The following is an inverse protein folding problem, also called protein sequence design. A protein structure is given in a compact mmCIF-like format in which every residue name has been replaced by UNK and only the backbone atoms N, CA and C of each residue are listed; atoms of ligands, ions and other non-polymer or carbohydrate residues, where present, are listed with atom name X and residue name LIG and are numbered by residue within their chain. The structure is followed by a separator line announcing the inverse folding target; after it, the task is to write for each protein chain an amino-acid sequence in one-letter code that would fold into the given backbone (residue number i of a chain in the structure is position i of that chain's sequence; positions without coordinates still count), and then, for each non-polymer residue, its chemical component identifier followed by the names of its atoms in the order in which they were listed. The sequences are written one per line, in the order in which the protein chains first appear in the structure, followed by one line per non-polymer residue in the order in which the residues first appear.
data_IF_980499597131
#
_entry.id   IF_980499597131
#
_cell.length_a   1.000
_cell.length_b   1.000
_cell.length_c   1.000
_cell.angle_alpha   90.00
_cell.angle_beta   90.00
_cell.angle_gamma   90.00
#
_symmetry.space_group_name_H-M   'P 1'
#
loop_
_entity.id
_entity.type
_entity.pdbx_description
1 polymer ?
#
# COMPACT_ATOMS: atom_id res chain seq x y z
N UNK A 1 33.42 7.42 -32.39
CA UNK A 1 33.27 6.02 -32.89
C UNK A 1 31.42 6.26 -32.82
N UNK A 2 31.30 6.16 -34.13
CA UNK A 2 29.64 5.60 -34.71
C UNK A 2 29.30 4.52 -34.75
N UNK A 3 28.42 3.96 -33.79
CA UNK A 3 27.94 2.44 -33.91
C UNK A 3 26.55 2.14 -34.65
N UNK A 4 26.76 1.53 -35.81
CA UNK A 4 25.10 0.85 -36.32
C UNK A 4 24.17 0.48 -35.73
N UNK A 5 23.39 0.10 -36.32
CA UNK A 5 22.16 -0.44 -35.45
C UNK A 5 21.85 -1.87 -36.36
N UNK A 6 22.23 -2.95 -36.56
CA UNK A 6 21.96 -3.56 -37.41
C UNK A 6 19.96 -3.88 -37.62
N UNK A 7 20.21 -3.86 -38.79
CA UNK A 7 18.65 -4.29 -39.50
C UNK A 7 18.39 -5.76 -39.54
N UNK A 8 17.36 -6.13 -38.74
CA UNK A 8 16.70 -7.38 -38.65
C UNK A 8 15.34 -7.58 -40.11
N UNK A 9 16.03 -8.54 -41.24
CA UNK A 9 15.36 -8.72 -42.47
C UNK A 9 13.86 -8.94 -42.50
N UNK A 10 12.41 -7.87 -42.82
CA UNK A 10 11.63 -9.11 -42.71
C UNK A 10 11.29 -10.03 -44.25
N UNK A 11 11.19 -11.28 -43.56
CA UNK A 11 11.04 -12.66 -44.64
C UNK A 11 9.74 -12.25 -44.96
N UNK A 12 9.00 -12.26 -46.20
CA UNK A 12 7.57 -12.07 -46.63
C UNK A 12 7.31 -13.78 -46.26
N UNK A 13 6.02 -14.53 -46.24
CA UNK A 13 5.65 -15.55 -46.42
C UNK A 13 5.25 -15.79 -48.07
N UNK A 14 5.81 -16.76 -48.87
CA UNK A 14 5.22 -16.88 -50.08
C UNK A 14 3.87 -17.14 -50.42
N UNK A 15 3.12 -16.23 -51.48
CA UNK A 15 1.96 -16.36 -51.76
C UNK A 15 2.36 -17.43 -52.96
N UNK A 16 1.59 -18.90 -52.98
CA UNK A 16 1.05 -19.48 -54.16
C UNK A 16 -0.18 -19.52 -53.94
N UNK A 17 -0.38 -18.88 -55.61
CA UNK A 17 -1.13 -18.80 -56.26
C UNK A 17 -1.42 -20.31 -57.05
N UNK A 18 -3.15 -21.26 -56.89
CA UNK A 18 -3.41 -21.87 -57.06
C UNK A 18 -4.74 -21.82 -57.75
N UNK A 19 -4.73 -21.75 -58.78
CA UNK A 19 -6.12 -21.42 -59.97
C UNK A 19 -6.85 -22.89 -59.88
N UNK A 20 -8.16 -22.07 -59.02
CA UNK A 20 -9.27 -23.36 -59.19
C UNK A 20 -9.98 -23.65 -60.63
N UNK A 21 -10.05 -24.78 -61.21
CA UNK A 21 -10.97 -24.53 -62.01
C UNK A 21 -12.59 -24.84 -61.59
N UNK A 22 -13.60 -24.19 -61.95
CA UNK A 22 -15.21 -24.26 -61.51
C UNK A 22 -16.06 -25.58 -61.28
N UNK A 23 -16.64 -25.47 -60.37
CA UNK A 23 -17.73 -25.98 -60.67
C UNK A 23 -17.97 -27.90 -59.52
N UNK A 24 -18.16 -27.75 -58.46
CA UNK A 24 -19.21 -28.61 -57.44
C UNK A 24 -19.23 -28.37 -56.27
N UNK A 25 -20.60 -27.56 -56.34
CA UNK A 25 -21.10 -27.45 -54.34
C UNK A 25 -20.09 -28.83 -53.89
N UNK A 26 -19.92 -29.19 -52.55
CA UNK A 26 -19.38 -29.25 -51.70
C UNK A 26 -19.59 -29.06 -50.38
N UNK A 27 -20.93 -29.59 -49.63
CA UNK A 27 -21.20 -29.37 -48.56
C UNK A 27 -20.12 -28.84 -47.47
N UNK A 28 -20.57 -28.01 -46.57
CA UNK A 28 -19.45 -28.34 -45.34
C UNK A 28 -19.42 -29.43 -44.79
N UNK A 29 -18.18 -30.05 -44.90
CA UNK A 29 -17.95 -30.76 -43.78
C UNK A 29 -17.22 -30.02 -42.73
N UNK A 30 -18.22 -30.40 -41.75
CA UNK A 30 -17.95 -30.03 -40.18
C UNK A 30 -16.54 -30.32 -40.08
N UNK A 31 -15.29 -29.28 -39.56
CA UNK A 31 -14.35 -29.64 -39.10
C UNK A 31 -14.49 -30.26 -37.73
N UNK A 32 -15.17 -31.62 -37.65
CA UNK A 32 -14.71 -32.50 -36.73
C UNK A 32 -13.50 -32.03 -35.65
N UNK A 33 -13.30 -30.89 -34.92
CA UNK A 33 -12.42 -31.15 -34.42
C UNK A 33 -11.93 -32.24 -33.25
N UNK A 34 -10.53 -33.36 -33.28
CA UNK A 34 -10.29 -34.32 -33.04
C UNK A 34 -10.81 -33.97 -31.56
N UNK A 35 -11.47 -34.33 -31.14
CA UNK A 35 -11.50 -34.13 -29.41
C UNK A 35 -10.76 -35.82 -28.44
N UNK A 36 -9.43 -35.25 -27.72
CA UNK A 36 -8.92 -36.65 -27.06
C UNK A 36 -9.74 -36.90 -26.07
N UNK A 37 -9.90 -38.11 -26.13
CA UNK A 37 -11.14 -39.46 -25.15
C UNK A 37 -10.71 -39.69 -24.21
N UNK A 38 -11.41 -39.53 -23.09
CA UNK A 38 -11.23 -40.70 -21.76
C UNK A 38 -12.26 -42.02 -22.36
N UNK A 39 -11.17 -42.92 -21.54
CA UNK A 39 -11.82 -44.32 -21.38
C UNK A 39 -12.94 -44.60 -20.61
N UNK A 40 -13.72 -44.86 -20.52
CA UNK A 40 -15.19 -45.20 -19.90
C UNK A 40 -15.12 -46.85 -19.91
N UNK A 41 -15.04 -47.68 -19.00
CA UNK A 41 -15.40 -49.34 -18.93
C UNK A 41 -16.64 -49.68 -19.41
N UNK A 42 -16.76 -50.02 -20.81
CA UNK A 42 -17.72 -50.53 -21.41
C UNK A 42 -18.53 -49.78 -22.31
N UNK A 43 -18.33 -48.62 -22.95
CA UNK A 43 -19.22 -48.05 -23.60
C UNK A 43 -18.34 -47.18 -24.53
N UNK A 44 -17.41 -46.88 -24.79
CA UNK A 44 -16.60 -45.88 -25.58
C UNK A 44 -16.14 -44.72 -25.26
N UNK A 45 -15.74 -44.36 -25.88
CA UNK A 45 -14.87 -42.90 -25.60
C UNK A 45 -15.68 -42.06 -25.13
N UNK A 46 -15.36 -41.22 -24.30
CA UNK A 46 -16.35 -39.90 -23.69
C UNK A 46 -15.22 -38.71 -23.54
N UNK A 47 -16.15 -38.04 -23.74
CA UNK A 47 -15.56 -36.04 -24.08
C UNK A 47 -15.38 -35.58 -22.25
N UNK A 48 -14.38 -35.61 -22.22
CA UNK A 48 -13.51 -34.71 -20.59
C UNK A 48 -14.48 -33.61 -20.31
N UNK A 49 -14.89 -32.96 -21.15
CA UNK A 49 -15.59 -31.79 -21.06
C UNK A 49 -15.28 -30.48 -20.15
N UNK A 50 -13.36 -30.40 -20.00
CA UNK A 50 -12.98 -29.75 -19.04
C UNK A 50 -13.23 -28.17 -20.11
N UNK A 51 -13.04 -27.23 -18.70
CA UNK A 51 -13.69 -25.82 -19.26
C UNK A 51 -12.43 -24.99 -19.79
N UNK A 52 -12.49 -23.76 -20.10
CA UNK A 52 -11.47 -23.00 -20.91
C UNK A 52 -10.44 -22.78 -20.16
N UNK A 53 -10.64 -22.64 -18.60
CA UNK A 53 -9.20 -22.67 -17.67
C UNK A 53 -8.55 -24.06 -17.71
N UNK A 54 -8.87 -25.01 -18.15
CA UNK A 54 -8.04 -26.00 -18.53
C UNK A 54 -6.27 -25.85 -19.22
N UNK A 55 -5.69 -26.52 -18.58
CA UNK A 55 -4.02 -26.12 -19.50
C UNK A 55 -4.14 -27.44 -20.78
N UNK A 56 -5.04 -28.09 -20.46
CA UNK A 56 -5.18 -28.71 -21.98
C UNK A 56 -6.79 -29.73 -22.12
N UNK A 57 -7.43 -30.35 -23.61
CA UNK A 57 -8.09 -30.60 -23.21
C UNK A 57 -8.16 -31.70 -22.80
N UNK A 58 -7.20 -32.35 -23.39
CA UNK A 58 -7.29 -33.96 -22.09
C UNK A 58 -7.18 -33.88 -20.88
N UNK A 59 -8.33 -35.08 -20.47
CA UNK A 59 -8.26 -35.26 -18.85
C UNK A 59 -7.57 -36.66 -18.35
N UNK A 60 -7.07 -37.12 -17.60
CA UNK A 60 -6.64 -38.06 -16.88
C UNK A 60 -7.60 -39.18 -17.17
N UNK A 61 -6.68 -40.37 -17.88
CA UNK A 61 -7.32 -41.65 -18.75
C UNK A 61 -8.89 -42.22 -17.04
N UNK A 62 -8.14 -42.34 -15.78
CA UNK A 62 -8.81 -43.50 -15.42
C UNK A 62 -9.88 -42.49 -14.34
N UNK A 63 -9.34 -41.32 -13.92
CA UNK A 63 -10.13 -40.18 -13.09
C UNK A 63 -10.81 -39.58 -13.75
N UNK A 64 -11.00 -39.17 -15.10
CA UNK A 64 -11.20 -38.05 -15.92
C UNK A 64 -11.08 -36.92 -15.38
N UNK A 65 -10.11 -36.74 -14.85
CA UNK A 65 -9.52 -35.12 -13.93
C UNK A 65 -8.93 -34.20 -15.01
N UNK A 66 -9.45 -32.93 -14.86
CA UNK A 66 -9.02 -32.04 -15.72
C UNK A 66 -7.32 -31.44 -15.19
N UNK A 67 -6.49 -30.97 -15.73
CA UNK A 67 -4.90 -30.09 -15.74
C UNK A 67 -5.80 -29.09 -15.45
N UNK A 68 -5.92 -28.38 -14.15
CA UNK A 68 -6.25 -26.99 -14.32
C UNK A 68 -5.20 -25.80 -14.12
N UNK A 69 -5.50 -24.45 -15.12
CA UNK A 69 -4.42 -23.37 -14.77
C UNK A 69 -4.39 -23.31 -13.15
N UNK A 70 -3.33 -22.41 -12.63
CA UNK A 70 -3.11 -22.20 -11.35
C UNK A 70 -4.77 -21.55 -10.74
N UNK A 71 -4.97 -21.45 -9.36
CA UNK A 71 -6.15 -20.90 -8.86
C UNK A 71 -7.16 -21.10 -9.68
N UNK A 72 -7.46 -22.09 -10.49
CA UNK A 72 -8.58 -23.02 -10.87
C UNK A 72 -9.00 -24.23 -9.99
N UNK A 73 -10.30 -24.92 -9.34
CA UNK A 73 -10.85 -25.82 -9.16
C UNK A 73 -11.80 -26.45 -9.84
N UNK A 74 -12.04 -27.56 -9.26
CA UNK A 74 -13.53 -28.45 -9.74
C UNK A 74 -12.68 -29.65 -11.02
N UNK A 75 -13.45 -30.56 -10.82
CA UNK A 75 -13.05 -31.62 -11.53
C UNK A 75 -12.87 -31.50 -13.10
N UNK A 76 -12.97 -30.45 -13.42
CA UNK A 76 -13.29 -29.74 -15.04
C UNK A 76 -13.13 -28.48 -14.82
N UNK A 77 -12.79 -27.79 -14.24
CA UNK A 77 -11.40 -26.30 -14.19
C UNK A 77 -12.57 -25.72 -14.12
N UNK A 78 -14.06 -25.70 -13.92
CA UNK A 78 -15.23 -24.78 -14.30
C UNK A 78 -15.20 -24.18 -13.05
N UNK A 79 -14.89 -24.73 -11.63
CA UNK A 79 -14.55 -23.81 -9.98
C UNK A 79 -13.63 -22.52 -9.94
N UNK A 80 -14.05 -21.66 -10.34
CA UNK A 80 -12.55 -20.62 -9.85
C UNK A 80 -12.44 -20.52 -8.20
N UNK A 81 -11.38 -20.62 -7.77
CA UNK A 81 -11.36 -20.65 -6.07
C UNK A 81 -12.60 -19.48 -5.34
N UNK A 82 -13.39 -19.90 -4.43
CA UNK A 82 -14.55 -18.91 -4.49
C UNK A 82 -13.69 -17.73 -3.01
N UNK A 83 -12.41 -17.04 -3.52
CA UNK A 83 -11.99 -16.03 -2.99
C UNK A 83 -11.64 -14.56 -3.73
N UNK A 84 -12.96 -15.31 -5.41
CA UNK A 84 -13.05 -13.49 -6.04
C UNK A 84 -13.86 -12.81 -5.29
N UNK A 85 -14.23 -11.56 -4.37
CA UNK A 85 -15.39 -11.32 -3.88
C UNK A 85 -15.69 -10.44 -4.97
N UNK A 86 -15.58 -10.22 -5.73
CA UNK A 86 -16.02 -9.23 -7.05
C UNK A 86 -15.11 -9.04 -8.02
N UNK A 87 -14.78 -9.89 -9.15
CA UNK A 87 -14.73 -10.06 -10.27
C UNK A 87 -16.14 -10.82 -10.99
N UNK A 88 -16.45 -10.22 -11.81
CA UNK A 88 -17.60 -10.49 -12.99
C UNK A 88 -16.67 -12.12 -13.54
N UNK A 89 -17.22 -13.23 -13.50
CA UNK A 89 -17.19 -14.52 -13.96
C UNK A 89 -16.26 -14.99 -15.11
N UNK A 90 -16.20 -13.59 -15.83
CA UNK A 90 -15.72 -13.84 -16.90
C UNK A 90 -14.20 -12.94 -17.22
N UNK A 91 -13.88 -12.21 -15.70
CA UNK A 91 -13.18 -10.92 -16.05
C UNK A 91 -11.59 -10.89 -15.97
N UNK A 92 -11.12 -12.11 -15.65
CA UNK A 92 -9.62 -12.08 -15.06
C UNK A 92 -8.98 -12.91 -16.16
N UNK A 93 -7.76 -12.40 -16.57
CA UNK A 93 -6.50 -12.84 -17.47
C UNK A 93 -6.11 -13.51 -17.10
N UNK A 94 -5.90 -14.97 -18.11
CA UNK A 94 -5.15 -16.43 -17.87
C UNK A 94 -4.21 -16.02 -17.91
N UNK A 95 -3.37 -15.27 -18.59
CA UNK A 95 -1.36 -15.49 -18.40
C UNK A 95 -1.18 -14.62 -17.53
N UNK A 96 -1.74 -13.04 -17.33
CA UNK A 96 -1.29 -12.08 -16.07
C UNK A 96 -1.45 -12.72 -15.10
N UNK A 97 -2.75 -13.37 -14.28
CA UNK A 97 -3.91 -13.44 -13.22
C UNK A 97 -4.47 -12.65 -12.37
N UNK A 98 -4.31 -11.29 -13.54
CA UNK A 98 -5.00 -9.97 -12.68
C UNK A 98 -6.32 -9.86 -13.31
N UNK A 99 -6.96 -9.77 -12.51
CA UNK A 99 -8.59 -9.64 -12.65
C UNK A 99 -9.09 -8.29 -12.59
N UNK A 100 -10.10 -7.83 -13.17
CA UNK A 100 -10.97 -6.52 -13.47
C UNK A 100 -11.73 -6.50 -12.26
N UNK A 101 -11.51 -5.79 -11.09
CA UNK A 101 -12.37 -5.61 -10.16
C UNK A 101 -13.54 -4.91 -9.96
N UNK A 102 -14.86 -5.16 -9.68
CA UNK A 102 -15.84 -4.28 -9.74
C UNK A 102 -15.73 -3.05 -8.40
N UNK A 103 -16.28 -2.32 -8.47
CA UNK A 103 -16.75 -1.27 -7.45
C UNK A 103 -16.16 -1.62 -5.93
N UNK A 104 -15.48 -1.14 -4.88
CA UNK A 104 -15.54 -1.60 -3.73
C UNK A 104 -14.46 -2.92 -3.71
N UNK A 105 -13.93 -3.62 -4.11
CA UNK A 105 -13.21 -4.36 -4.52
C UNK A 105 -11.11 -3.89 -4.85
N UNK A 106 -10.34 -4.26 -4.56
CA UNK A 106 -9.44 -4.15 -5.16
C UNK A 106 -8.18 -5.79 -4.41
N UNK A 107 -6.87 -5.32 -5.31
CA UNK A 107 -6.00 -6.75 -5.26
C UNK A 107 -5.97 -6.70 -6.45
N UNK A 108 -4.84 -8.25 -7.13
CA UNK A 108 -4.69 -8.49 -8.35
C UNK A 108 -5.69 -9.85 -8.10
N UNK A 109 -6.12 -10.39 -7.13
CA UNK A 109 -7.58 -11.24 -7.63
C UNK A 109 -8.64 -10.49 -6.95
N UNK A 110 -8.93 -9.33 -6.85
CA UNK A 110 -10.02 -8.41 -6.52
C UNK A 110 -10.78 -8.98 -4.93
N UNK A 111 -9.76 -9.62 -3.98
CA UNK A 111 -10.05 -10.71 -2.76
C UNK A 111 -9.98 -8.98 -1.51
N UNK A 112 -9.78 -8.24 -1.72
CA UNK A 112 -8.99 -7.05 -1.13
C UNK A 112 -10.40 -6.18 -0.72
N UNK A 113 -10.84 -5.65 0.25
CA UNK A 113 -12.06 -4.72 0.27
C UNK A 113 -11.36 -3.49 0.76
N UNK A 114 -11.74 -2.11 -0.47
CA UNK A 114 -11.17 -0.91 -0.75
C UNK A 114 -11.36 -0.20 0.62
N UNK A 115 -10.71 0.91 1.54
CA UNK A 115 -11.33 2.13 2.65
C UNK A 115 -12.67 2.02 2.74
N UNK A 116 -12.95 1.73 3.53
CA UNK A 116 -14.02 2.33 3.73
C UNK A 116 -15.38 0.92 2.86
N UNK A 117 -14.89 -0.20 2.73
CA UNK A 117 -15.54 -0.85 2.56
C UNK A 117 -15.70 -2.44 3.43
N UNK A 118 -16.42 -3.31 3.80
CA UNK A 118 -16.52 -4.65 4.82
C UNK A 118 -16.64 -5.56 3.83
N UNK A 119 -16.39 -6.35 4.26
CA UNK A 119 -16.21 -8.02 3.61
C UNK A 119 -17.83 -8.77 4.07
N UNK A 120 -18.44 -9.31 3.49
CA UNK A 120 -19.69 -9.52 4.05
C UNK A 120 -19.66 -11.30 3.59
N UNK A 121 -20.25 -11.78 4.79
CA UNK A 121 -20.26 -13.56 4.91
C UNK A 121 -21.23 -13.86 3.88
N UNK A 122 -21.86 -13.30 3.19
CA UNK A 122 -22.34 -13.71 1.87
C UNK A 122 -21.77 -13.65 0.56
N UNK A 123 -20.70 -13.27 1.03
CA UNK A 123 -19.73 -12.71 -0.47
C UNK A 123 -19.88 -11.69 -1.13
N UNK A 124 -18.45 -10.26 -0.82
CA UNK A 124 -18.81 -9.24 -1.40
C UNK A 124 -18.64 -8.24 -0.62
N UNK A 125 -18.00 -7.30 -1.18
CA UNK A 125 -17.56 -5.97 -0.32
C UNK A 125 -18.78 -4.96 -0.98
N UNK A 126 -19.44 -4.75 0.74
CA UNK A 126 -20.55 -3.74 1.17
C UNK A 126 -19.84 -2.24 1.74
N UNK A 127 -20.23 -1.11 1.14
CA UNK A 127 -19.70 -0.08 1.84
C UNK A 127 -20.01 0.27 2.95
N UNK A 128 -19.05 0.85 3.98
CA UNK A 128 -19.29 1.10 5.60
C UNK A 128 -20.45 1.95 5.70
N UNK A 129 -21.05 2.18 6.82
CA UNK A 129 -22.35 3.30 7.41
C UNK A 129 -21.43 3.83 7.58
N UNK A 130 -22.46 5.49 7.85
CA UNK A 130 -21.61 7.10 8.38
C UNK A 130 -21.14 6.88 9.56
N UNK A 131 -21.69 6.10 10.22
CA UNK A 131 -20.99 6.08 12.16
C UNK A 131 -19.54 5.40 11.41
N UNK A 132 -19.28 4.20 11.00
CA UNK A 132 -17.98 3.67 10.84
C UNK A 132 -16.89 4.73 10.04
N UNK A 133 -17.71 5.56 9.35
CA UNK A 133 -16.61 6.51 8.12
C UNK A 133 -16.13 7.52 9.21
N UNK A 134 -17.19 8.32 9.93
CA UNK A 134 -16.39 9.08 11.22
C UNK A 134 -15.38 8.45 12.05
N UNK A 135 -15.39 6.84 12.27
CA UNK A 135 -14.29 6.17 13.31
C UNK A 135 -13.21 6.44 12.24
N UNK A 136 -13.26 5.86 11.08
CA UNK A 136 -12.20 5.61 10.16
C UNK A 136 -11.65 6.85 10.24
N UNK A 137 -11.65 8.43 10.23
CA UNK A 137 -11.51 9.48 10.00
C UNK A 137 -10.89 9.71 11.53
N UNK A 138 -11.36 9.62 12.25
CA UNK A 138 -11.62 10.35 13.94
C UNK A 138 -9.28 9.11 13.99
N UNK A 139 -9.93 8.06 13.57
CA UNK A 139 -8.74 6.94 14.39
C UNK A 139 -7.71 7.42 13.33
N UNK A 140 -7.53 7.92 12.22
CA UNK A 140 -6.54 8.43 11.20
C UNK A 140 -6.10 9.46 11.71
N UNK A 141 -6.92 10.89 11.85
CA UNK A 141 -6.16 11.48 12.59
C UNK A 141 -5.54 11.64 13.67
N UNK A 142 -6.18 10.30 14.66
CA UNK A 142 -5.52 10.54 15.86
C UNK A 142 -4.09 9.41 15.51
N UNK A 143 -3.66 8.84 14.53
CA UNK A 143 -3.03 7.77 13.92
C UNK A 143 -1.56 9.47 13.25
N UNK A 144 -2.10 10.29 12.83
CA UNK A 144 -1.07 11.15 12.51
C UNK A 144 -0.77 11.93 13.72
N UNK A 145 -0.94 12.09 14.42
CA UNK A 145 -0.95 12.78 15.54
C UNK A 145 -0.19 12.41 16.75
N UNK A 146 -0.06 10.91 16.54
CA UNK A 146 0.74 9.48 17.08
C UNK A 146 1.96 9.47 16.35
N UNK A 147 2.07 10.04 15.06
CA UNK A 147 3.17 9.57 14.35
C UNK A 147 4.19 10.93 14.48
N UNK A 148 3.51 12.18 14.40
CA UNK A 148 4.13 13.82 14.57
C UNK A 148 4.89 13.61 16.23
N UNK A 149 4.19 12.65 16.93
CA UNK A 149 4.58 12.42 18.15
C UNK A 149 5.98 11.72 18.80
N UNK A 150 5.75 10.58 17.98
CA UNK A 150 6.69 9.81 17.77
C UNK A 150 7.85 10.13 16.70
N UNK A 151 8.09 11.09 15.88
CA UNK A 151 8.95 11.86 15.05
C UNK A 151 9.75 12.64 16.13
N UNK A 152 8.93 13.46 16.77
CA UNK A 152 9.53 14.29 17.84
C UNK A 152 10.10 13.61 18.92
N UNK A 153 9.13 12.29 19.49
CA UNK A 153 10.30 11.72 20.04
C UNK A 153 11.89 10.78 19.81
N UNK A 154 11.53 10.55 18.64
CA UNK A 154 12.86 9.73 17.74
C UNK A 154 13.92 11.17 17.82
N UNK A 155 13.49 12.59 17.32
CA UNK A 155 14.60 13.65 17.44
C UNK A 155 14.99 14.02 18.94
N UNK A 156 14.38 14.17 20.08
CA UNK A 156 15.21 14.02 21.17
C UNK A 156 15.84 12.82 22.06
N UNK A 157 15.31 11.67 21.47
CA UNK A 157 16.06 10.43 22.09
C UNK A 157 17.25 9.72 21.10
N UNK A 158 17.46 10.76 19.90
CA UNK A 158 18.40 10.13 19.02
C UNK A 158 20.14 11.25 19.55
N UNK A 159 19.50 11.96 20.43
CA UNK A 159 20.55 12.82 20.97
C UNK A 159 21.15 13.65 19.80
N UNK A 160 21.20 13.59 18.78
CA UNK A 160 21.84 14.60 17.83
C UNK A 160 21.46 16.35 17.97
N UNK A 161 20.55 16.66 18.36
CA UNK A 161 19.57 17.65 18.72
C UNK A 161 20.83 18.48 19.89
N UNK A 162 20.77 17.31 20.91
CA UNK A 162 21.61 17.61 22.23
C UNK A 162 22.53 17.93 21.95
N UNK A 163 23.43 17.12 20.86
CA UNK A 163 24.69 17.18 20.64
C UNK A 163 25.45 18.62 20.00
N UNK A 164 24.41 18.23 18.95
CA UNK A 164 25.06 19.84 17.98
C UNK A 164 24.33 20.97 19.07
N UNK A 165 23.58 21.12 19.97
CA UNK A 165 23.18 22.24 20.77
C UNK A 165 24.42 22.54 21.89
N UNK A 166 25.16 21.14 22.43
CA UNK A 166 26.23 21.26 23.32
C UNK A 166 27.21 21.87 22.17
N UNK A 167 27.89 21.47 21.32
CA UNK A 167 28.84 22.03 20.21
C UNK A 167 28.39 23.42 20.72
N UNK A 168 27.44 23.78 19.92
CA UNK A 168 27.19 25.03 19.64
C UNK A 168 27.07 25.56 20.72
N UNK A 169 27.24 25.62 22.30
CA UNK A 169 27.32 26.64 23.30
C UNK A 169 28.85 26.47 23.22
N UNK A 170 28.68 25.23 23.36
CA UNK A 170 30.71 25.14 23.62
C UNK A 170 31.46 26.20 22.50
N UNK A 171 31.11 26.32 21.48
CA UNK A 171 31.77 27.28 20.40
C UNK A 171 31.65 28.87 20.72
N UNK A 172 30.46 28.94 21.64
CA UNK A 172 30.43 30.58 21.83
C UNK A 172 30.72 30.26 22.93
N UNK A 173 30.79 29.89 24.03
CA UNK A 173 31.45 30.29 25.04
C UNK A 173 33.09 30.14 25.21
N UNK A 174 34.07 29.47 24.10
CA UNK A 174 35.13 29.39 23.83
C UNK A 174 35.22 30.97 22.77
N UNK A 175 34.31 31.24 22.36
CA UNK A 175 34.56 32.76 21.41
C UNK A 175 34.09 33.83 22.58
N UNK A 176 33.34 33.28 23.14
CA UNK A 176 33.54 34.74 24.86
C UNK A 176 34.91 34.85 25.84
N UNK A 177 35.67 33.50 25.89
CA UNK A 177 36.54 33.22 26.34
C UNK A 177 37.99 34.40 25.96
N UNK A 178 37.49 33.95 24.59
CA UNK A 178 38.49 35.02 24.14
C UNK A 178 38.68 36.36 23.47
N UNK A 179 37.79 36.85 23.75
CA UNK A 179 37.44 38.32 23.60
C UNK A 179 37.39 38.75 24.79
N UNK A 180 36.93 38.01 25.71
CA UNK A 180 37.37 38.41 27.15
C UNK A 180 39.18 38.52 27.99
N UNK A 181 39.41 37.70 27.20
CA UNK A 181 40.96 37.60 26.98
C UNK A 181 41.35 38.61 26.06
N UNK A 182 40.83 39.36 25.26
CA UNK A 182 41.71 39.89 24.49
C UNK A 182 41.39 41.57 25.08
N UNK A 183 40.39 41.33 25.98
CA UNK A 183 39.72 43.03 26.49
C UNK A 183 40.54 43.18 27.77
N UNK A 184 41.00 42.03 28.35
CA UNK A 184 41.88 41.64 29.07
C UNK A 184 43.75 41.54 29.46
N UNK A 185 43.86 42.08 28.19
CA UNK A 185 45.08 42.03 27.69
C UNK A 185 45.25 43.73 26.93
N UNK A 186 44.33 44.46 27.06
CA UNK A 186 44.22 45.87 26.58
C UNK A 186 44.11 46.64 28.01
N UNK A 187 43.76 46.04 29.01
CA UNK A 187 44.20 46.65 30.71
C UNK A 187 45.29 47.52 30.43
N UNK A 188 44.49 48.46 30.00
CA UNK A 188 45.11 49.64 30.99
C UNK A 188 44.63 51.14 30.20
N UNK A 189 43.40 50.91 29.33
CA UNK A 189 42.36 52.77 29.81
C UNK A 189 41.26 52.01 29.56
N UNK A 190 40.48 53.35 30.32
CA UNK A 190 38.88 52.83 30.47
C UNK A 190 37.99 52.53 29.39
N UNK A 191 37.95 51.53 28.94
CA UNK A 191 37.08 50.78 27.73
C UNK A 191 35.83 50.51 28.51
N UNK A 192 34.85 51.81 28.14
CA UNK A 192 33.49 51.40 28.71
C UNK A 192 33.37 50.34 28.35
N UNK A 193 32.26 49.38 29.34
CA UNK A 193 31.63 48.01 29.18
C UNK A 193 30.11 47.71 28.36
N UNK A 194 29.86 48.85 27.34
CA UNK A 194 28.83 49.53 26.95
C UNK A 194 28.75 47.97 25.62
N UNK A 195 29.58 47.63 24.70
CA UNK A 195 29.53 46.81 23.77
C UNK A 195 29.41 45.23 24.67
N UNK A 196 29.96 45.07 25.87
CA UNK A 196 29.83 43.81 26.63
C UNK A 196 28.42 43.70 27.10
N UNK A 197 27.95 44.99 27.83
CA UNK A 197 26.60 45.45 27.91
C UNK A 197 25.30 44.87 26.82
N UNK A 198 25.65 45.50 25.84
CA UNK A 198 24.85 45.45 24.93
C UNK A 198 24.83 43.67 23.92
N UNK A 199 26.04 43.21 24.18
CA UNK A 199 25.97 41.58 23.85
C UNK A 199 25.46 40.67 24.39
N UNK A 200 25.13 40.77 26.02
CA UNK A 200 24.57 40.23 27.24
C UNK A 200 22.88 41.03 27.24
N UNK A 201 22.30 41.77 26.82
CA UNK A 201 21.02 42.55 26.30
C UNK A 201 20.38 41.69 24.89
N UNK A 202 21.69 40.90 23.80
CA UNK A 202 21.34 40.54 22.97
C UNK A 202 20.76 38.94 23.11
N UNK A 203 22.00 38.50 24.32
CA UNK A 203 21.85 37.42 24.16
C UNK A 203 20.76 37.20 25.32
N UNK A 204 20.31 38.00 26.09
CA UNK A 204 19.19 37.80 26.79
C UNK A 204 18.00 37.70 25.95
N UNK A 205 18.05 38.67 25.01
CA UNK A 205 16.41 38.71 23.92
C UNK A 205 16.40 37.58 23.14
N UNK A 206 17.34 36.57 23.25
CA UNK A 206 17.39 35.61 22.16
C UNK A 206 17.22 34.45 22.99
N UNK A 207 17.46 34.46 24.22
CA UNK A 207 17.21 33.33 25.81
C UNK A 207 15.97 33.54 25.61
N UNK A 208 14.99 34.75 25.91
CA UNK A 208 13.47 35.22 25.77
C UNK A 208 12.89 34.23 24.90
N UNK A 209 13.23 34.71 23.80
CA UNK A 209 12.74 33.91 22.56
C UNK A 209 12.87 32.67 22.31
N UNK A 210 13.80 32.21 22.64
CA UNK A 210 14.01 30.64 22.74
C UNK A 210 12.94 30.00 23.71
N UNK A 211 12.86 30.86 24.78
CA UNK A 211 12.04 30.28 26.00
C UNK A 211 10.75 30.18 25.33
N UNK A 212 10.12 31.47 24.85
CA UNK A 212 8.69 31.63 24.34
C UNK A 212 8.10 30.57 23.59
N UNK A 213 9.50 30.47 22.66
CA UNK A 213 9.14 29.32 21.78
C UNK A 213 9.06 27.22 22.08
N UNK A 214 9.65 27.38 23.02
CA UNK A 214 9.94 26.34 24.03
C UNK A 214 8.10 26.05 24.42
N UNK A 215 7.93 26.60 25.18
CA UNK A 215 6.66 27.32 26.20
C UNK A 215 5.43 26.95 25.13
N UNK A 216 5.92 27.76 23.66
CA UNK A 216 4.67 27.04 22.70
C UNK A 216 4.24 26.17 22.15
N UNK A 217 5.86 25.38 22.20
CA UNK A 217 5.57 23.47 21.81
C UNK A 217 4.99 23.23 23.22
N UNK A 218 5.66 23.45 24.48
CA UNK A 218 5.13 22.54 25.77
C UNK A 218 3.47 22.50 25.60
N UNK A 219 2.77 23.59 25.38
CA UNK A 219 1.26 23.65 25.33
C UNK A 219 0.87 22.84 23.98
N UNK A 220 1.15 22.92 22.86
CA UNK A 220 1.01 22.12 22.16
C UNK A 220 1.15 20.42 22.21
N UNK A 221 1.88 20.10 23.02
CA UNK A 221 2.14 18.39 23.45
C UNK A 221 0.67 18.41 24.66
N UNK A 222 0.72 19.58 25.58
CA UNK A 222 -0.39 19.36 26.45
C UNK A 222 -1.81 19.15 25.74
N UNK A 223 -2.05 19.88 24.88
CA UNK A 223 -3.24 20.21 23.91
C UNK A 223 -3.53 18.76 22.89
N UNK A 224 -2.52 18.34 22.73
CA UNK A 224 -2.42 17.04 22.20
C UNK A 224 -2.66 16.25 23.29
N UNK A 225 -2.03 15.88 24.26
CA UNK A 225 -2.41 14.78 25.67
C UNK A 225 -4.01 14.88 25.74
N UNK A 226 -4.42 16.21 25.93
CA UNK A 226 -6.14 16.07 26.37
C UNK A 226 -6.78 15.24 25.57
N UNK A 227 -6.59 15.90 23.95
CA UNK A 227 -7.61 15.22 22.88
C UNK A 227 -7.01 13.47 23.07
N UNK A 228 -5.78 13.28 22.94
CA UNK A 228 -6.09 11.44 23.09
C UNK A 228 -6.53 11.17 24.75
N UNK A 229 -6.77 11.81 25.75
CA UNK A 229 -7.56 11.28 27.10
C UNK A 229 -8.89 11.38 26.67
N UNK A 230 -9.33 12.31 26.40
CA UNK A 230 -11.06 12.50 25.43
C UNK A 230 -11.37 11.24 24.56
N UNK A 231 -10.16 11.42 22.91
CA UNK A 231 -10.80 10.30 22.57
C UNK A 231 -10.57 8.97 23.33
N UNK A 232 -9.70 8.85 24.53
CA UNK A 232 -9.64 6.96 24.42
C UNK A 232 -11.41 7.00 25.94
N UNK A 233 -11.58 8.01 26.43
CA UNK A 233 -12.60 8.16 27.40
C UNK A 233 -14.02 7.81 25.80
N UNK A 234 -14.08 8.44 24.93
CA UNK A 234 -14.91 7.91 24.14
C UNK A 234 -15.22 6.46 23.66
N UNK A 235 -13.53 6.08 23.09
CA UNK A 235 -13.36 4.49 22.81
C UNK A 235 -13.86 3.52 24.13
N UNK A 236 -13.51 4.03 25.48
CA UNK A 236 -14.31 2.97 26.49
C UNK A 236 -15.91 3.33 26.89
N UNK A 237 -15.90 4.38 26.72
CA UNK A 237 -17.88 4.65 26.29
C UNK A 237 -18.01 3.29 25.25
N UNK A 238 -17.88 3.46 23.85
CA UNK A 238 -18.20 2.63 23.38
C UNK A 238 -18.01 1.39 23.65
N UNK A 239 -17.27 0.76 24.15
CA UNK A 239 -16.79 -0.34 24.42
C UNK A 239 -17.63 -1.28 25.55
N UNK A 240 -17.60 -0.43 26.23
CA UNK A 240 -18.93 -0.83 27.34
C UNK A 240 -20.59 -0.91 26.72
N UNK A 241 -20.80 -0.11 25.62
CA UNK A 241 -21.71 0.08 25.03
C UNK A 241 -22.28 -1.26 24.16
N UNK A 242 -20.97 -1.82 23.59
CA UNK A 242 -20.93 -3.14 23.08
C UNK A 242 -21.13 -4.30 24.18
N UNK A 243 -20.03 -4.12 24.91
CA UNK A 243 -20.42 -5.10 26.08
C UNK A 243 -21.93 -5.09 26.63
N UNK A 244 -22.63 -4.21 26.66
CA UNK A 244 -24.21 -4.15 27.32
C UNK A 244 -25.13 -4.78 25.95
N UNK A 245 -24.82 -4.92 24.71
CA UNK A 245 -25.22 -5.51 23.70
C UNK A 245 -24.86 -6.80 23.21
N UNK A 246 -23.81 -7.11 23.96
CA UNK A 246 -23.44 -9.13 23.51
C UNK A 246 -24.32 -9.76 25.48
N UNK A 247 -24.78 -8.77 26.15
CA UNK A 247 -24.87 -8.99 27.51
C UNK A 247 -26.27 -10.01 27.48
N UNK A 248 -26.75 -9.59 26.45
CA UNK A 248 -28.76 -9.18 25.75
C UNK A 248 -28.98 -10.38 25.28
N UNK A 249 -28.11 -11.05 24.37
CA UNK A 249 -27.71 -11.69 23.43
C UNK A 249 -27.79 -13.38 23.67
#
# INVERSE_FOLDING_TARGET
LRLRPQRHREVQPAHWRVSLPSGRQRRPLLRVRARPLGFGSAGGCRDCGCGNASLSSQCDRDTGLCQCRPGVTGDKCDRWPARCIGANFAGCDNVTGQCQCVDGVRGERCDICRRGWLNTPQGGCKVCDSCIFMLIDSTDSANSSLQRLRADQAAVLNGSELERLLVRIDSELQQFDAEAATLASEGGRDVGLGPVQEKLDQLRKRQEAEDAQTLALMKDQNDTRDQAEEALTSLQSLQNSSQLMDADA
#
